data_IF_625097762751
#
_entry.id   IF_625097762751
#
_cell.length_a   1.000
_cell.length_b   1.000
_cell.length_c   1.000
_cell.angle_alpha   90.00
_cell.angle_beta   90.00
_cell.angle_gamma   90.00
#
_symmetry.space_group_name_H-M   'P 1'
#
loop_
_entity.id
_entity.type
_entity.pdbx_description
1 polymer ?
#
# COMPACT_ATOMS: atom_id res chain seq x y z
N UNK A 1 -0.87 -6.58 -25.97
CA UNK A 1 -0.82 -6.44 -24.70
C UNK A 1 0.53 -6.06 -23.83
N UNK A 2 1.07 -4.58 -23.69
CA UNK A 2 2.29 -3.87 -23.39
C UNK A 2 2.57 -5.14 -22.16
N UNK A 3 4.11 -4.66 -21.66
CA UNK A 3 4.37 -5.07 -20.44
C UNK A 3 3.66 -4.16 -19.25
N UNK A 4 3.57 -2.80 -19.65
CA UNK A 4 2.67 -2.30 -18.45
C UNK A 4 0.98 -2.95 -18.41
N UNK A 5 0.53 -2.98 -19.58
CA UNK A 5 -0.67 -3.03 -19.28
C UNK A 5 -0.99 -4.90 -18.42
N UNK A 6 -0.10 -5.27 -19.28
CA UNK A 6 -0.15 -6.77 -18.00
C UNK A 6 0.41 -6.93 -17.18
N UNK A 7 0.86 -6.06 -16.79
CA UNK A 7 1.48 -6.06 -15.12
C UNK A 7 0.10 -5.12 -14.45
N UNK A 8 -0.51 -4.02 -14.92
CA UNK A 8 -1.46 -3.48 -14.28
C UNK A 8 -2.70 -4.41 -14.07
N UNK A 9 -2.97 -5.21 -15.38
CA UNK A 9 -4.19 -5.71 -14.94
C UNK A 9 -3.67 -7.20 -13.99
N UNK A 10 -2.55 -7.14 -13.79
CA UNK A 10 -2.53 -8.78 -12.96
C UNK A 10 -2.40 -7.79 -11.47
N UNK A 11 -2.01 -6.76 -11.28
CA UNK A 11 -1.61 -6.43 -9.54
C UNK A 11 -2.11 -5.16 -9.09
N UNK A 12 -3.59 -4.54 -10.06
CA UNK A 12 -3.79 -3.65 -9.11
C UNK A 12 -5.14 -3.90 -8.29
N UNK A 13 -5.99 -4.86 -9.45
CA UNK A 13 -6.71 -5.37 -8.23
C UNK A 13 -6.90 -6.06 -7.05
N UNK A 14 -5.36 -6.62 -6.89
CA UNK A 14 -5.29 -7.53 -5.93
C UNK A 14 -4.58 -6.24 -4.83
N UNK A 15 -3.79 -5.51 -5.10
CA UNK A 15 -3.29 -4.95 -4.27
C UNK A 15 -4.89 -4.22 -3.81
N UNK A 16 -5.84 -3.55 -4.25
CA UNK A 16 -6.63 -3.04 -4.03
C UNK A 16 -7.43 -4.16 -3.01
N UNK A 17 -7.62 -5.17 -3.01
CA UNK A 17 -8.09 -6.61 -2.32
C UNK A 17 -7.31 -6.34 -0.98
N UNK A 18 -5.83 -6.58 -1.29
CA UNK A 18 -4.52 -6.86 -0.32
C UNK A 18 -5.01 -5.37 0.48
N UNK A 19 -5.25 -4.65 0.46
CA UNK A 19 -4.98 -2.85 1.61
C UNK A 19 -6.23 -3.12 1.95
N UNK A 20 -7.69 -3.41 1.13
CA UNK A 20 -8.67 -3.48 1.67
C UNK A 20 -8.88 -4.86 2.95
N UNK A 21 -8.29 -5.69 2.83
CA UNK A 21 -7.81 -6.78 3.84
C UNK A 21 -7.21 -6.66 5.10
N UNK A 22 -6.31 -5.60 4.66
CA UNK A 22 -5.23 -5.40 6.11
C UNK A 22 -6.25 -4.19 6.81
N UNK A 23 -6.94 -3.54 6.52
CA UNK A 23 -7.63 -2.78 6.36
C UNK A 23 -8.75 -2.91 7.77
N UNK A 24 -9.57 -4.44 7.22
CA UNK A 24 -10.24 -5.32 7.84
C UNK A 24 -9.88 -6.07 9.19
N UNK A 25 -8.07 -6.50 9.25
CA UNK A 25 -7.77 -6.74 10.08
C UNK A 25 -7.59 -8.28 9.58
N UNK A 26 -7.00 -8.67 8.37
CA UNK A 26 -6.71 -9.64 7.75
C UNK A 26 -5.07 -9.33 6.56
N UNK A 27 -4.27 -9.70 7.29
CA UNK A 27 -2.76 -10.00 6.90
C UNK A 27 -2.40 -10.55 5.42
N UNK A 28 -3.23 -11.37 5.49
CA UNK A 28 -2.79 -12.69 4.57
C UNK A 28 -2.34 -12.40 2.88
N UNK A 29 -3.47 -11.98 2.48
CA UNK A 29 -3.63 -11.41 1.14
C UNK A 29 -2.34 -10.53 0.67
N UNK A 30 -2.10 -9.24 2.00
CA UNK A 30 -0.73 -8.42 1.86
C UNK A 30 0.06 -9.31 1.93
N UNK A 31 0.14 -9.80 3.14
CA UNK A 31 1.71 -10.37 2.60
C UNK A 31 1.62 -11.76 1.53
N UNK A 32 0.38 -12.11 1.06
CA UNK A 32 1.22 -12.90 -0.27
C UNK A 32 1.48 -12.15 -1.85
N UNK A 33 1.34 -10.47 -1.97
CA UNK A 33 1.66 -9.65 -2.92
C UNK A 33 2.86 -9.81 -2.51
N UNK A 34 3.97 -9.30 -1.31
CA UNK A 34 4.81 -9.28 -1.33
C UNK A 34 6.66 -10.49 -1.19
N UNK A 35 7.61 -9.88 -2.08
CA UNK A 35 8.30 -11.06 -1.84
C UNK A 35 9.21 -11.46 -0.68
N UNK A 36 9.07 -12.87 -0.65
CA UNK A 36 9.90 -13.49 0.40
C UNK A 36 11.36 -13.10 0.83
N UNK A 37 11.94 -12.94 -0.05
CA UNK A 37 13.13 -12.98 -0.84
C UNK A 37 13.86 -11.85 -0.26
N UNK A 38 14.79 -11.52 0.53
CA UNK A 38 15.41 -10.89 0.90
C UNK A 38 16.52 -9.76 -0.20
N UNK A 39 16.64 -8.65 -0.26
CA UNK A 39 16.13 -7.59 0.65
C UNK A 39 14.68 -7.08 -0.16
N UNK A 40 14.00 -6.97 1.23
CA UNK A 40 12.74 -6.13 0.87
C UNK A 40 12.72 -5.31 1.72
N UNK A 41 12.23 -3.96 1.72
CA UNK A 41 12.20 -3.07 2.63
C UNK A 41 10.10 -1.94 2.66
N UNK A 42 9.87 -1.61 3.80
CA UNK A 42 9.05 -0.58 3.90
C UNK A 42 9.58 0.10 4.98
N UNK A 43 8.99 1.16 4.13
CA UNK A 43 8.99 2.80 4.82
C UNK A 43 7.41 3.31 4.81
N UNK A 44 6.64 2.65 5.76
CA UNK A 44 5.07 3.13 5.98
C UNK A 44 5.24 4.42 6.86
N UNK A 45 4.26 4.55 7.06
CA UNK A 45 3.62 5.79 7.99
C UNK A 45 3.78 5.99 9.60
N UNK A 46 3.89 4.29 10.00
CA UNK A 46 3.75 3.87 10.99
C UNK A 46 5.11 3.23 11.66
N UNK A 47 5.75 2.44 10.58
CA UNK A 47 6.88 1.63 10.97
C UNK A 47 7.96 1.51 9.85
N UNK A 48 9.02 1.78 9.96
CA UNK A 48 10.21 1.36 8.99
C UNK A 48 10.60 0.04 9.10
N UNK A 49 10.99 -0.80 7.94
CA UNK A 49 11.56 -1.95 8.07
C UNK A 49 12.39 -2.13 7.10
N UNK A 50 12.87 -3.41 7.29
CA UNK A 50 14.10 -4.52 6.16
C UNK A 50 14.17 -5.96 6.81
N UNK A 51 14.15 -6.46 5.24
CA UNK A 51 14.43 -7.97 5.29
C UNK A 51 12.30 -8.75 5.98
N UNK A 52 12.17 -9.60 4.97
CA UNK A 52 10.71 -10.39 5.47
C UNK A 52 10.07 -10.34 6.64
N UNK A 53 11.08 -10.98 7.35
CA UNK A 53 10.51 -11.30 8.60
C UNK A 53 9.91 -10.22 9.13
N UNK A 54 10.78 -9.00 9.39
CA UNK A 54 10.34 -7.75 9.90
C UNK A 54 9.35 -6.76 9.14
N UNK A 55 9.23 -6.97 7.94
CA UNK A 55 8.35 -6.82 7.31
C UNK A 55 6.85 -7.45 7.33
N UNK A 56 7.24 -8.71 7.60
CA UNK A 56 5.84 -9.91 7.58
C UNK A 56 5.11 -9.42 9.08
N UNK A 57 6.00 -9.18 9.61
CA UNK A 57 6.02 -9.07 11.40
C UNK A 57 4.80 -7.28 11.70
N UNK A 58 5.46 -6.40 10.35
CA UNK A 58 4.89 -5.38 10.71
C UNK A 58 3.55 -5.54 9.79
N UNK A 59 2.90 -6.33 8.72
CA UNK A 59 1.46 -6.54 8.38
C UNK A 59 1.14 -7.41 9.93
N UNK A 60 1.45 -8.06 10.42
CA UNK A 60 0.35 -8.70 11.38
C UNK A 60 0.42 -7.78 12.47
N UNK A 61 1.19 -6.74 12.69
CA UNK A 61 0.71 -5.90 13.79
C UNK A 61 -0.25 -4.45 13.39
N UNK A 62 -0.05 -3.85 12.37
CA UNK A 62 -1.31 -3.23 11.56
C UNK A 62 -2.56 -3.96 11.02
N UNK A 63 -2.53 -5.25 10.93
CA UNK A 63 -4.26 -5.93 10.71
C UNK A 63 -4.58 -6.18 12.50
N UNK A 64 -3.72 -6.57 13.50
CA UNK A 64 -4.13 -6.20 14.50
C UNK A 64 -4.86 -5.24 15.24
N UNK A 65 -4.40 -3.99 14.18
CA UNK A 65 -5.14 -2.43 14.72
C UNK A 65 -6.02 -1.98 14.06
N UNK A 66 -6.17 -2.74 12.86
CA UNK A 66 -7.20 -2.01 11.90
C UNK A 66 -8.64 -2.92 12.27
N UNK A 67 -9.80 -2.41 11.78
CA UNK A 67 -10.89 -2.98 11.45
C UNK A 67 -11.86 -2.06 10.28
N UNK A 68 -13.48 -2.78 10.66
CA UNK A 68 -14.01 -2.01 9.89
C UNK A 68 -13.91 -0.63 8.73
N UNK A 69 -13.08 -1.29 7.64
CA UNK A 69 -12.73 -0.75 6.41
C UNK A 69 -14.11 -0.44 5.57
N UNK A 70 -14.34 0.60 5.71
CA UNK A 70 -15.56 1.42 4.94
C UNK A 70 -15.59 1.92 3.80
N UNK A 71 -13.86 2.41 3.40
CA UNK A 71 -13.41 2.85 2.00
C UNK A 71 -12.16 2.82 2.19
N UNK A 72 -11.80 2.04 0.83
CA UNK A 72 -10.37 2.05 0.65
C UNK A 72 -10.34 2.47 -1.31
N UNK A 73 -9.80 3.47 -1.68
CA UNK A 73 -10.09 3.61 -3.29
C UNK A 73 -7.88 3.51 -3.43
N UNK A 74 -7.42 3.46 -4.40
CA UNK A 74 -6.10 3.34 -5.18
C UNK A 74 -5.64 4.35 -6.37
N UNK A 75 -5.75 5.12 -6.18
CA UNK A 75 -5.78 6.85 -7.47
C UNK A 75 -4.31 6.42 -7.72
N UNK A 76 -4.49 5.44 -9.40
CA UNK A 76 -3.03 5.56 -9.75
C UNK A 76 -2.58 6.75 -10.48
N UNK A 77 -1.34 7.42 -10.18
CA UNK A 77 -0.69 8.44 -10.60
C UNK A 77 0.25 8.30 -11.82
N UNK A 78 0.79 7.51 -11.51
CA UNK A 78 2.19 6.87 -12.52
C UNK A 78 2.13 5.36 -12.63
N UNK A 79 2.72 4.42 -13.75
CA UNK A 79 3.29 3.17 -13.12
C UNK A 79 4.01 2.81 -14.45
N UNK A 80 5.03 1.63 -14.71
CA UNK A 80 6.13 1.58 -15.61
C UNK A 80 6.43 -0.12 -15.25
N UNK A 81 6.51 -0.74 -16.47
CA UNK A 81 6.93 -1.86 -15.99
C UNK A 81 8.24 -2.05 -17.21
N UNK A 82 8.98 -2.50 -16.84
CA UNK A 82 10.12 -3.28 -18.02
C UNK A 82 10.75 -4.52 -17.95
N UNK A 83 10.49 -5.94 -18.34
CA UNK A 83 11.04 -6.71 -18.10
C UNK A 83 10.48 -7.02 -16.75
N UNK A 84 11.29 -7.88 -15.40
CA UNK A 84 11.33 -8.21 -14.64
C UNK A 84 10.61 -7.22 -13.72
N UNK A 85 10.86 -5.47 -13.76
CA UNK A 85 10.85 -4.78 -12.77
C UNK A 85 9.55 -3.84 -13.15
N UNK A 86 8.73 -3.53 -12.20
CA UNK A 86 7.69 -2.44 -12.35
C UNK A 86 7.62 -1.74 -10.89
N UNK A 87 6.63 -0.84 -11.52
CA UNK A 87 6.32 0.24 -10.26
C UNK A 87 4.99 0.57 -10.33
N UNK A 88 4.44 1.20 -9.20
CA UNK A 88 3.71 1.96 -8.97
C UNK A 88 3.56 3.44 -8.45
N UNK A 89 3.16 4.92 -8.49
CA UNK A 89 3.26 5.72 -7.80
C UNK A 89 1.77 6.36 -7.67
N UNK A 90 1.02 6.66 -7.04
CA UNK A 90 -0.30 6.29 -6.99
C UNK A 90 -0.81 7.47 -4.73
N UNK A 91 -2.38 7.41 -5.02
CA UNK A 91 -2.37 8.14 -2.99
C UNK A 91 -3.45 6.54 -3.22
N UNK A 92 -3.10 6.51 -1.54
CA UNK A 92 -4.01 5.12 -1.16
C UNK A 92 -5.25 6.24 -0.40
N UNK A 93 -6.14 6.20 -0.71
CA UNK A 93 -7.49 6.76 0.34
C UNK A 93 -7.70 5.89 1.49
N UNK A 94 -7.77 5.77 2.47
CA UNK A 94 -8.30 5.00 3.53
C UNK A 94 -9.62 5.73 4.27
N UNK A 95 -10.62 5.04 4.57
CA UNK A 95 -11.36 5.17 5.86
C UNK A 95 -11.58 3.98 6.67
N UNK A 96 -10.90 3.40 7.73
CA UNK A 96 -11.09 2.84 8.35
C UNK A 96 -11.24 3.03 9.94
N UNK A 97 -11.39 2.51 10.77
CA UNK A 97 -11.32 2.17 12.60
C UNK A 97 -9.98 1.57 12.70
N UNK A 98 -9.00 2.40 13.28
CA UNK A 98 -7.80 2.29 13.97
C UNK A 98 -8.00 2.06 15.24
N UNK A 99 -7.43 1.21 16.44
CA UNK A 99 -7.89 0.81 17.41
C UNK A 99 -8.76 1.41 18.36
N UNK A 100 -10.11 0.86 17.57
CA UNK A 100 -11.67 1.71 17.68
C UNK A 100 -12.10 2.87 17.45
N UNK A 101 -11.25 3.72 16.78
CA UNK A 101 -11.14 4.71 16.37
C UNK A 101 -11.57 5.28 14.59
N UNK A 102 -12.24 5.28 14.02
CA UNK A 102 -12.61 5.51 12.75
C UNK A 102 -11.53 6.68 12.45
N UNK A 103 -11.11 6.47 11.62
CA UNK A 103 -9.84 7.33 10.40
C UNK A 103 -10.10 7.37 9.22
N UNK A 104 -9.96 8.93 8.94
CA UNK A 104 -9.97 8.95 7.51
C UNK A 104 -8.48 9.84 6.66
N UNK A 105 -7.70 9.14 6.12
CA UNK A 105 -6.31 9.65 5.65
C UNK A 105 -6.18 9.24 4.51
N UNK A 106 -5.04 10.02 4.00
CA UNK A 106 -4.27 9.82 2.75
C UNK A 106 -2.73 8.95 2.70
N UNK A 107 -2.52 8.16 1.90
CA UNK A 107 -1.22 8.48 1.82
C UNK A 107 -0.78 8.37 0.08
N UNK A 108 0.40 9.33 0.23
CA UNK A 108 1.10 9.02 -1.08
C UNK A 108 1.88 7.49 -0.96
N UNK A 109 1.64 6.99 -1.92
CA UNK A 109 2.58 5.79 -2.08
C UNK A 109 3.68 5.16 -3.37
N UNK A 110 4.61 4.69 -3.44
CA UNK A 110 5.61 4.15 -4.24
C UNK A 110 5.76 2.89 -3.70
N UNK A 111 5.32 1.32 -4.83
CA UNK A 111 5.17 0.54 -4.54
C UNK A 111 6.27 0.37 -6.20
N UNK A 112 7.40 -0.81 -5.50
CA UNK A 112 8.36 -1.67 -6.49
C UNK A 112 7.91 -3.15 -6.66
N UNK A 113 7.85 -3.46 -7.94
CA UNK A 113 7.48 -5.03 -8.09
C UNK A 113 8.62 -5.57 -8.76
N UNK A 114 8.62 -6.81 -8.27
CA UNK A 114 9.42 -7.62 -9.48
C UNK A 114 9.31 -8.97 -9.55
N UNK A 115 8.85 -9.60 -10.42
CA UNK A 115 8.54 -10.56 -11.45
C UNK A 115 9.64 -11.90 -10.74
N UNK A 116 8.65 -12.45 -10.23
CA UNK A 116 8.92 -13.68 -9.74
C UNK A 116 7.90 -15.54 -9.68
N UNK A 117 8.99 -16.07 -10.43
CA UNK A 117 8.18 -17.28 -11.02
C UNK A 117 6.76 -17.21 -11.30
N UNK A 118 6.57 -16.21 -12.38
CA UNK A 118 5.49 -15.59 -13.31
C UNK A 118 4.83 -14.75 -12.32
N UNK A 119 4.97 -14.48 -11.34
CA UNK A 119 4.11 -13.67 -10.33
C UNK A 119 4.42 -11.99 -9.93
N UNK A 120 4.20 -11.62 -9.82
CA UNK A 120 4.46 -10.02 -9.40
C UNK A 120 4.11 -9.72 -8.13
N UNK A 121 5.33 -9.60 -7.01
CA UNK A 121 5.47 -9.33 -6.12
C UNK A 121 5.89 -8.01 -5.68
N UNK A 122 5.58 -7.24 -4.49
CA UNK A 122 6.24 -6.02 -4.08
C UNK A 122 7.57 -6.46 -3.37
N UNK A 123 8.75 -5.89 -3.66
CA UNK A 123 9.99 -5.49 -3.15
C UNK A 123 10.05 -4.38 -2.56
N UNK A 124 9.43 -3.55 -2.71
CA UNK A 124 9.59 -2.43 -1.94
C UNK A 124 8.29 -1.61 -1.66
N UNK A 125 7.69 -0.47 -0.45
CA UNK A 125 7.19 0.30 -0.71
C UNK A 125 7.31 1.21 0.48
N UNK A 126 7.06 2.68 0.00
CA UNK A 126 6.95 3.70 0.60
C UNK A 126 5.71 4.04 0.53
N UNK A 127 5.60 4.63 1.91
CA UNK A 127 4.04 5.24 1.89
C UNK A 127 3.92 6.31 3.33
N UNK A 128 3.99 7.81 3.02
CA UNK A 128 3.80 8.43 3.97
C UNK A 128 2.38 9.73 3.59
N UNK A 129 2.15 10.71 4.33
CA UNK A 129 1.18 11.40 4.39
C UNK A 129 1.73 12.62 3.26
N UNK A 130 0.74 12.98 2.83
CA UNK A 130 1.06 14.21 1.63
C UNK A 130 1.55 15.65 2.48
N UNK A 131 2.25 16.44 2.05
CA UNK A 131 2.87 17.29 2.84
C UNK A 131 1.63 18.44 3.11
N UNK A 132 1.69 19.31 4.49
CA UNK A 132 0.61 19.66 5.20
C UNK A 132 -0.41 20.70 3.76
N UNK A 133 0.49 21.31 3.17
CA UNK A 133 0.03 22.14 2.20
C UNK A 133 -0.34 22.04 0.95
N UNK A 134 -0.91 20.72 1.23
CA UNK A 134 -1.72 19.79 0.00
C UNK A 134 -2.63 18.81 0.54
N UNK A 135 -3.16 19.11 2.07
CA UNK A 135 -4.26 18.26 2.62
C UNK A 135 -5.20 19.10 2.06
N UNK A 136 -6.28 18.75 0.85
CA UNK A 136 -7.52 19.76 1.00
C UNK A 136 -8.42 19.84 1.82
N UNK A 137 -8.27 19.05 2.87
CA UNK A 137 -8.98 19.11 4.76
C UNK A 137 -8.62 20.33 5.57
N UNK A 138 -7.18 20.76 4.91
CA UNK A 138 -6.79 21.47 6.19
C UNK A 138 -7.18 23.09 5.67
N UNK A 139 -7.72 23.39 4.43
CA UNK A 139 -8.25 24.66 4.04
C UNK A 139 -9.70 24.96 4.66
N UNK A 140 -10.16 24.07 5.52
CA UNK A 140 -11.66 23.84 6.04
C UNK A 140 -11.72 24.58 7.68
N UNK A 141 -10.13 24.31 7.92
CA UNK A 141 -9.86 24.22 9.90
C UNK A 141 -9.25 26.12 9.50
N UNK A 142 -8.69 27.19 8.42
CA UNK A 142 -8.28 28.08 8.58
C UNK A 142 -9.47 29.17 8.36
N UNK A 143 -10.50 28.91 8.58
CA UNK A 143 -11.96 30.25 8.05
C UNK A 143 -12.78 29.94 9.65
N UNK A 144 -12.55 29.32 10.69
CA UNK A 144 -12.99 29.69 11.74
C UNK A 144 -12.54 30.51 13.24
#
# INVERSE_FOLDING_TARGET
MSELEDFLAATVSRQVQAETAIHNGDAAPRMAMWSTKDPVTLFGAMKTNSGWVDVSGTFRWLASRFSDCTSYDLELVAAGASGDLAYTVGYEHTTASVNGAEKSYTLRVTHVYRREDGEWKIVHRHGDQPPQDQDPTADTARTS
#
